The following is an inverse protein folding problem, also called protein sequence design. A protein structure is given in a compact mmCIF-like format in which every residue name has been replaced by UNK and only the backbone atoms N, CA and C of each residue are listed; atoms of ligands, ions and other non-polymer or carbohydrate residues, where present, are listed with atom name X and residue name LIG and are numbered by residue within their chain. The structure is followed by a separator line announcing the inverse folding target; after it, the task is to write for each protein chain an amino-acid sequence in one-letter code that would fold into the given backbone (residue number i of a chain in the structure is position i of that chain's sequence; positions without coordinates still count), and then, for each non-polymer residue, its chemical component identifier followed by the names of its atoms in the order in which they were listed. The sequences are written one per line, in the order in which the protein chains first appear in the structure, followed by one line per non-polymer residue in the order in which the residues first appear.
data_IF_574051443167
#
_entry.id   IF_574051443167
#
_cell.length_a   1.000
_cell.length_b   1.000
_cell.length_c   1.000
_cell.angle_alpha   90.00
_cell.angle_beta   90.00
_cell.angle_gamma   90.00
#
_symmetry.space_group_name_H-M   'P 1'
#
loop_
_entity.id
_entity.type
_entity.pdbx_description
1 polymer ?
#
# COMPACT_ATOMS: atom_id res chain seq x y z
N UNK A 1 -37.52 43.04 -37.54
CA UNK A 1 -36.43 43.94 -36.89
C UNK A 1 -36.49 42.44 -35.29
N UNK A 2 -34.96 42.06 -35.29
CA UNK A 2 -35.26 41.09 -34.47
C UNK A 2 -34.63 41.32 -32.95
N UNK A 3 -35.25 41.22 -32.00
CA UNK A 3 -35.16 41.19 -30.64
C UNK A 3 -34.10 40.42 -29.97
N UNK A 4 -33.11 41.13 -29.31
CA UNK A 4 -32.18 40.51 -28.57
C UNK A 4 -32.66 40.16 -27.48
N UNK A 5 -32.62 38.44 -26.41
CA UNK A 5 -33.02 38.58 -25.12
C UNK A 5 -31.42 37.53 -24.53
N UNK A 6 -30.98 37.91 -23.68
CA UNK A 6 -29.91 37.77 -22.55
C UNK A 6 -30.49 36.87 -21.80
N UNK A 7 -30.10 35.65 -21.90
CA UNK A 7 -30.21 34.44 -20.67
C UNK A 7 -28.83 34.37 -20.15
N UNK A 8 -28.56 34.89 -19.02
CA UNK A 8 -27.53 34.55 -18.05
C UNK A 8 -28.29 33.83 -16.91
N UNK A 9 -27.84 32.25 -17.14
CA UNK A 9 -27.46 31.42 -16.10
C UNK A 9 -26.74 31.78 -14.69
N UNK A 10 -27.01 31.39 -13.70
CA UNK A 10 -26.46 31.81 -12.60
C UNK A 10 -26.49 30.16 -12.05
N UNK A 11 -25.13 29.73 -11.92
CA UNK A 11 -24.57 28.37 -11.39
C UNK A 11 -24.55 28.28 -10.00
N UNK A 12 -24.99 27.88 -9.42
CA UNK A 12 -25.38 27.36 -7.98
C UNK A 12 -24.44 26.60 -7.15
N UNK A 13 -23.32 26.98 -6.84
CA UNK A 13 -21.79 26.52 -6.03
C UNK A 13 -22.99 25.74 -4.82
N UNK A 14 -22.91 24.42 -5.28
CA UNK A 14 -22.93 23.65 -3.82
C UNK A 14 -21.79 23.31 -3.08
N UNK A 15 -21.65 23.95 -1.85
CA UNK A 15 -20.77 23.51 -0.96
C UNK A 15 -21.04 22.49 -0.16
N UNK A 16 -20.77 21.24 -0.36
CA UNK A 16 -20.69 20.30 0.60
C UNK A 16 -19.74 20.53 1.58
N UNK A 17 -20.67 20.77 2.60
CA UNK A 17 -19.81 20.00 3.90
C UNK A 17 -19.39 19.33 4.23
N UNK A 18 -18.38 18.85 4.39
CA UNK A 18 -17.25 17.74 5.04
C UNK A 18 -17.97 17.30 6.49
N UNK A 19 -18.54 16.18 6.40
CA UNK A 19 -19.23 15.75 8.07
C UNK A 19 -18.01 15.36 8.46
N UNK A 20 -17.59 15.85 9.59
CA UNK A 20 -16.41 14.88 10.46
C UNK A 20 -16.84 13.28 10.66
N UNK A 21 -16.35 12.64 10.51
CA UNK A 21 -15.84 11.27 10.50
C UNK A 21 -15.62 11.07 11.81
N UNK A 22 -16.53 10.33 12.59
CA UNK A 22 -16.54 10.19 14.12
C UNK A 22 -15.30 9.30 14.20
N UNK A 23 -14.16 9.28 14.88
CA UNK A 23 -13.13 8.74 15.23
C UNK A 23 -13.19 7.69 15.59
N UNK A 24 -13.32 6.43 15.30
CA UNK A 24 -13.88 5.29 15.61
C UNK A 24 -13.07 4.82 16.94
N UNK A 25 -13.90 4.93 18.07
CA UNK A 25 -13.86 4.64 19.44
C UNK A 25 -14.07 3.13 19.67
N UNK A 26 -13.16 2.06 19.09
CA UNK A 26 -13.24 0.73 19.94
C UNK A 26 -12.59 -0.16 18.51
N UNK A 27 -11.91 -1.24 19.09
CA UNK A 27 -11.31 -2.23 18.35
C UNK A 27 -12.44 -2.69 16.86
N UNK A 28 -11.42 -3.02 15.77
CA UNK A 28 -12.16 -2.74 14.48
C UNK A 28 -13.39 -4.48 14.46
N UNK A 29 -14.25 -4.21 13.83
CA UNK A 29 -14.95 -5.63 13.73
C UNK A 29 -14.50 -6.57 12.56
N UNK A 30 -15.10 -7.34 12.64
CA UNK A 30 -14.85 -8.96 11.50
C UNK A 30 -14.79 -7.66 9.78
N UNK A 31 -15.50 -7.18 9.57
CA UNK A 31 -15.85 -6.57 8.37
C UNK A 31 -14.82 -5.73 8.10
N UNK A 32 -13.99 -4.88 8.87
CA UNK A 32 -12.87 -3.91 9.00
C UNK A 32 -11.81 -4.31 8.40
N UNK A 33 -11.61 -6.11 9.60
CA UNK A 33 -10.30 -6.59 9.38
C UNK A 33 -10.24 -7.42 8.01
N UNK A 34 -11.19 -7.74 7.62
CA UNK A 34 -11.60 -8.32 5.88
C UNK A 34 -11.56 -7.07 5.34
N UNK A 35 -11.87 -6.25 5.30
CA UNK A 35 -11.45 -5.20 3.74
C UNK A 35 -10.37 -4.94 4.47
N UNK A 36 -9.25 -4.42 5.31
CA UNK A 36 -8.18 -4.28 5.47
C UNK A 36 -7.12 -5.40 5.16
N UNK A 37 -7.48 -6.26 5.56
CA UNK A 37 -6.34 -7.26 4.59
C UNK A 37 -6.76 -7.54 3.12
N UNK A 38 -7.89 -7.25 2.76
CA UNK A 38 -8.19 -7.36 0.97
C UNK A 38 -7.61 -5.74 0.67
N UNK A 39 -7.33 -5.06 0.93
CA UNK A 39 -7.02 -3.58 0.47
C UNK A 39 -5.97 -3.28 0.70
N UNK A 40 -4.87 -4.38 1.73
CA UNK A 40 -3.61 -4.28 1.63
C UNK A 40 -2.93 -5.03 0.50
N UNK A 41 -3.99 -6.36 0.60
CA UNK A 41 -3.31 -7.04 -0.65
C UNK A 41 -3.56 -6.98 -1.90
N UNK A 42 -4.46 -5.93 -1.82
CA UNK A 42 -4.62 -5.31 -3.36
C UNK A 42 -2.74 -4.48 -3.67
N UNK A 43 -2.62 -3.34 -2.68
CA UNK A 43 -2.00 -2.80 -2.44
C UNK A 43 0.01 -3.45 -2.42
N UNK A 44 -0.11 -4.44 -2.13
CA UNK A 44 0.79 -5.52 -1.88
C UNK A 44 1.20 -6.00 -3.58
N UNK A 45 -0.10 -6.14 -4.30
CA UNK A 45 0.37 -6.71 -5.82
C UNK A 45 0.52 -5.66 -6.52
N UNK A 46 0.00 -4.28 -5.86
CA UNK A 46 0.03 -3.13 -7.13
C UNK A 46 1.74 -3.17 -7.14
N UNK A 47 2.65 -2.86 -6.02
CA UNK A 47 3.82 -2.73 -5.41
C UNK A 47 5.08 -3.95 -5.95
N UNK A 48 4.00 -4.79 -6.08
CA UNK A 48 4.94 -6.09 -6.97
C UNK A 48 4.73 -6.11 -8.27
N UNK A 49 3.57 -5.65 -8.61
CA UNK A 49 3.63 -5.58 -10.29
C UNK A 49 4.52 -4.73 -10.78
N UNK A 50 4.76 -3.86 -10.33
CA UNK A 50 5.57 -2.15 -10.36
C UNK A 50 6.79 -2.96 -10.24
N UNK A 51 7.34 -3.13 -9.47
CA UNK A 51 8.63 -4.29 -9.25
C UNK A 51 9.16 -5.01 -10.12
N UNK A 52 8.56 -6.21 -10.12
CA UNK A 52 8.64 -7.17 -11.73
C UNK A 52 8.72 -6.42 -13.19
N UNK A 53 7.73 -5.32 -13.10
CA UNK A 53 8.09 -4.71 -14.64
C UNK A 53 9.29 -3.51 -14.88
N UNK A 54 9.19 -3.04 -13.76
CA UNK A 54 10.33 -1.44 -13.56
C UNK A 54 11.61 -2.21 -14.10
N UNK A 55 12.61 -2.85 -14.31
CA UNK A 55 13.92 -3.03 -14.97
C UNK A 55 13.29 -3.35 -15.97
N UNK A 56 12.33 -3.14 -17.15
CA UNK A 56 12.07 -2.49 -18.63
C UNK A 56 11.99 -1.87 -18.79
N UNK A 57 11.46 -0.71 -18.07
CA UNK A 57 10.53 0.32 -18.07
C UNK A 57 11.49 1.14 -18.51
N UNK A 58 11.38 2.29 -19.94
CA UNK A 58 12.23 3.21 -19.63
C UNK A 58 12.00 4.11 -18.68
N UNK A 59 12.99 5.36 -18.89
CA UNK A 59 12.60 6.55 -17.79
C UNK A 59 11.31 7.19 -17.79
N UNK A 60 10.99 7.06 -18.76
CA UNK A 60 8.97 7.77 -19.55
C UNK A 60 8.13 7.67 -18.85
N UNK A 61 8.40 6.19 -18.75
CA UNK A 61 7.50 5.42 -18.15
C UNK A 61 7.58 4.73 -16.74
N UNK A 62 8.82 4.54 -16.31
CA UNK A 62 9.23 4.48 -14.81
C UNK A 62 8.81 5.17 -13.75
N UNK A 63 8.41 6.67 -14.02
CA UNK A 63 7.70 7.99 -13.24
C UNK A 63 6.75 7.57 -13.00
N UNK A 64 5.85 7.38 -14.17
CA UNK A 64 4.15 6.97 -13.90
C UNK A 64 4.30 5.89 -13.03
N UNK A 65 4.62 4.39 -13.19
CA UNK A 65 4.58 3.07 -12.99
C UNK A 65 4.96 3.42 -11.15
N UNK A 66 6.13 4.08 -10.90
CA UNK A 66 6.78 4.45 -9.14
C UNK A 66 5.65 5.32 -8.75
N UNK A 67 4.83 6.54 -9.40
CA UNK A 67 3.63 7.15 -8.92
C UNK A 67 2.43 6.33 -8.52
N UNK A 68 2.16 5.53 -9.37
CA UNK A 68 1.24 4.59 -8.80
C UNK A 68 1.65 3.49 -7.62
N UNK A 69 3.01 2.95 -7.60
CA UNK A 69 3.47 1.99 -6.87
C UNK A 69 2.93 2.45 -5.27
N UNK A 70 3.50 4.10 -5.22
CA UNK A 70 3.57 5.06 -4.23
C UNK A 70 2.80 5.16 -3.53
N UNK A 71 1.47 5.29 -4.12
CA UNK A 71 0.10 5.73 -3.61
C UNK A 71 -0.34 4.35 -2.96
N UNK A 72 -0.16 2.82 -3.33
CA UNK A 72 -0.22 1.62 -2.89
C UNK A 72 0.83 1.20 -1.53
N UNK A 73 1.86 1.83 -2.14
CA UNK A 73 2.85 1.68 -0.66
C UNK A 73 2.33 2.78 0.37
N UNK A 74 1.81 4.19 0.14
CA UNK A 74 1.63 4.98 1.74
C UNK A 74 0.24 4.76 1.95
N UNK A 75 -0.48 3.84 1.42
CA UNK A 75 -1.94 3.52 1.80
C UNK A 75 -1.57 1.96 2.94
N UNK A 76 -0.64 1.27 2.68
CA UNK A 76 -0.46 -0.16 3.53
C UNK A 76 -0.02 0.34 5.03
N UNK A 77 0.12 1.50 5.67
CA UNK A 77 0.63 1.86 6.68
C UNK A 77 -1.27 2.25 7.11
N UNK A 78 -2.26 2.65 6.75
CA UNK A 78 -3.57 2.59 7.03
C UNK A 78 -4.21 1.49 7.66
N UNK A 79 -3.92 0.46 6.55
CA UNK A 79 -4.37 -0.89 6.79
C UNK A 79 -3.68 -1.55 7.90
N UNK A 80 -2.07 -1.47 8.11
CA UNK A 80 -1.67 -1.67 9.49
C UNK A 80 -2.22 -1.20 10.71
N UNK A 81 -2.45 0.07 10.59
CA UNK A 81 -3.13 0.71 11.48
C UNK A 81 -4.58 0.35 12.41
N UNK A 82 -5.21 -0.34 11.07
CA UNK A 82 -6.65 -0.79 10.95
C UNK A 82 -6.35 -2.30 12.12
N UNK A 83 -6.00 -2.72 11.56
CA UNK A 83 -5.03 -4.61 12.62
C UNK A 83 -4.46 -4.24 13.85
N UNK A 84 -3.47 -3.23 13.67
CA UNK A 84 -2.88 -2.95 14.99
C UNK A 84 -3.99 -2.85 15.78
N UNK A 85 -5.16 -2.23 15.74
CA UNK A 85 -6.04 -1.93 16.47
C UNK A 85 -6.62 -3.06 17.14
N UNK A 86 -6.60 -4.15 16.87
CA UNK A 86 -6.65 -5.33 17.64
C UNK A 86 -6.26 -5.93 19.19
N UNK A 87 -4.79 -5.28 18.97
CA UNK A 87 -4.03 -5.08 20.14
C UNK A 87 -3.96 -6.48 20.40
N UNK A 88 -3.81 -6.97 21.77
CA UNK A 88 -3.56 -7.89 22.63
C UNK A 88 -4.76 -9.02 21.79
N UNK A 89 -5.63 -9.22 21.36
CA UNK A 89 -5.93 -10.30 20.55
C UNK A 89 -5.27 -10.81 19.11
N UNK A 90 -4.18 -10.20 18.88
CA UNK A 90 -3.10 -10.44 17.84
C UNK A 90 -2.49 -11.53 18.14
N UNK A 91 -2.65 -12.00 19.57
CA UNK A 91 -1.40 -12.67 20.12
C UNK A 91 0.19 -12.28 20.32
N UNK A 92 1.21 -12.70 20.18
CA UNK A 92 2.85 -12.46 20.61
C UNK A 92 3.41 -12.22 18.84
N UNK A 93 3.47 -13.76 17.96
CA UNK A 93 3.53 -13.35 16.64
C UNK A 93 2.52 -12.05 15.89
N UNK A 94 1.63 -12.08 16.28
CA UNK A 94 1.12 -10.78 15.32
C UNK A 94 1.48 -9.65 16.27
N UNK A 95 1.86 -9.05 17.12
CA UNK A 95 1.62 -7.77 17.76
C UNK A 95 3.34 -7.64 17.23
N UNK A 96 4.72 -8.90 17.06
CA UNK A 96 5.89 -8.62 17.05
C UNK A 96 5.77 -8.20 15.02
N UNK A 97 4.48 -8.66 14.60
CA UNK A 97 4.65 -8.38 13.18
C UNK A 97 4.63 -6.80 12.94
N UNK A 98 3.43 -6.69 13.92
CA UNK A 98 2.63 -5.10 13.95
C UNK A 98 4.34 -4.59 14.35
N UNK A 99 4.87 -4.39 15.15
CA UNK A 99 6.06 -3.95 15.96
C UNK A 99 7.46 -3.60 14.71
N UNK A 100 7.01 -4.83 13.64
CA UNK A 100 8.14 -4.62 12.36
C UNK A 100 7.94 -3.69 11.61
N UNK A 101 6.75 -3.97 10.99
CA UNK A 101 5.83 -3.68 9.86
C UNK A 101 5.99 -1.66 10.26
N UNK A 102 5.93 -0.86 11.52
CA UNK A 102 5.76 0.08 12.20
C UNK A 102 7.47 0.60 11.91
N UNK A 103 8.30 -0.37 11.63
CA UNK A 103 9.72 0.25 11.59
C UNK A 103 9.95 0.08 10.42
N UNK A 104 9.46 -0.54 9.20
CA UNK A 104 10.12 -0.98 8.12
C UNK A 104 9.53 -0.07 7.40
N UNK A 105 8.29 0.60 7.28
CA UNK A 105 7.64 0.97 6.05
C UNK A 105 8.23 2.11 5.56
N UNK A 106 8.92 3.35 6.36
CA UNK A 106 9.70 4.34 5.53
C UNK A 106 10.36 4.10 4.50
N UNK A 107 11.05 2.94 4.50
CA UNK A 107 11.72 2.97 3.28
C UNK A 107 11.33 2.73 1.87
N UNK A 108 10.35 1.39 1.98
CA UNK A 108 9.79 1.66 0.34
C UNK A 108 8.89 2.30 -0.24
N UNK A 109 8.24 3.65 0.36
CA UNK A 109 7.82 4.83 -0.34
C UNK A 109 9.31 6.40 -0.25
N UNK A 110 10.32 5.80 0.24
CA UNK A 110 11.33 6.36 0.15
C UNK A 110 12.05 6.53 -0.92
N UNK A 111 12.16 5.15 -1.31
CA UNK A 111 12.72 4.28 -2.45
C UNK A 111 12.00 4.96 -3.75
N UNK A 112 10.65 4.85 -3.64
CA UNK A 112 9.86 4.90 -4.80
C UNK A 112 10.20 6.58 -5.14
N UNK A 113 9.89 7.24 -3.76
CA UNK A 113 10.24 8.88 -3.98
C UNK A 113 11.24 8.81 -5.04
N UNK A 114 12.78 8.78 -4.72
CA UNK A 114 13.62 8.46 -5.59
C UNK A 114 13.82 8.21 -7.11
N UNK A 115 12.95 7.63 -7.22
CA UNK A 115 12.50 6.94 -8.62
C UNK A 115 12.14 7.95 -9.48
N UNK A 116 11.03 8.43 -8.73
CA UNK A 116 9.88 9.33 -8.93
C UNK A 116 10.66 10.75 -9.20
N UNK A 117 11.76 11.48 -8.13
CA UNK A 117 12.28 12.20 -8.21
C UNK A 117 13.66 12.70 -9.48
N UNK A 118 14.20 11.18 -10.04
CA UNK A 118 14.81 10.97 -10.63
C UNK A 118 14.64 10.37 -11.42
N UNK A 119 13.82 9.91 -12.24
CA UNK A 119 13.28 8.93 -13.29
C UNK A 119 14.30 8.45 -14.47
N UNK A 120 15.05 7.31 -14.12
CA UNK A 120 15.99 6.56 -15.06
C UNK A 120 15.41 5.65 -15.90
N UNK A 121 15.92 4.83 -17.23
CA UNK A 121 15.35 3.13 -17.55
C UNK A 121 15.88 2.38 -16.17
N UNK A 122 14.89 1.64 -16.55
CA UNK A 122 14.64 0.22 -15.51
C UNK A 122 16.33 -0.09 -15.04
N UNK A 123 16.72 -0.31 -15.88
CA UNK A 123 18.48 -0.98 -16.09
C UNK A 123 19.47 -0.11 -15.48
N UNK A 124 18.87 1.27 -15.82
CA UNK A 124 20.13 2.31 -14.83
C UNK A 124 20.26 2.15 -13.28
N UNK A 125 21.66 1.98 -13.11
CA UNK A 125 22.24 1.81 -11.85
C UNK A 125 21.47 2.02 -10.45
N UNK A 126 21.00 3.39 -10.93
CA UNK A 126 20.40 4.22 -9.99
C UNK A 126 19.48 3.70 -9.58
N UNK A 127 17.90 2.90 -10.56
CA UNK A 127 16.45 2.78 -10.88
C UNK A 127 16.95 1.41 -10.22
N UNK A 128 17.92 0.54 -10.20
CA UNK A 128 18.30 -0.80 -9.99
C UNK A 128 18.76 -0.67 -8.20
N UNK A 129 19.53 0.28 -7.90
CA UNK A 129 19.54 0.49 -6.44
C UNK A 129 18.57 0.72 -5.70
N UNK A 130 17.68 1.52 -6.27
CA UNK A 130 16.19 1.88 -5.37
C UNK A 130 15.23 0.88 -5.38
N UNK A 131 15.35 0.06 -6.59
CA UNK A 131 14.25 -1.49 -6.63
C UNK A 131 14.82 -2.62 -5.52
N UNK A 132 16.47 -2.04 -5.58
CA UNK A 132 17.09 -3.50 -4.93
C UNK A 132 16.45 -3.04 -3.13
N UNK A 133 16.47 -1.40 -3.02
CA UNK A 133 16.12 -1.45 -1.48
C UNK A 133 14.94 -1.47 -1.06
N UNK A 134 13.90 -1.79 -1.72
CA UNK A 134 12.21 -1.88 -1.64
C UNK A 134 12.13 -3.43 -1.86
N UNK A 135 12.88 -4.14 -2.47
CA UNK A 135 12.73 -5.87 -2.51
C UNK A 135 13.26 -6.44 -1.14
N UNK A 136 14.45 -5.54 -0.91
CA UNK A 136 15.09 -5.95 0.61
C UNK A 136 14.32 -5.52 1.62
N UNK A 137 13.78 -4.34 1.82
CA UNK A 137 12.75 -3.56 2.62
C UNK A 137 11.56 -4.67 2.74
N UNK A 138 11.15 -5.22 1.89
CA UNK A 138 9.94 -6.28 1.34
C UNK A 138 10.31 -7.62 1.80
N UNK A 139 10.47 -8.28 0.40
CA UNK A 139 11.00 -9.44 0.82
C UNK A 139 11.57 -9.91 2.36
N UNK A 140 12.16 -9.18 2.55
CA UNK A 140 12.93 -9.71 4.33
C UNK A 140 12.21 -9.01 5.65
N UNK A 141 11.44 -8.21 5.56
CA UNK A 141 10.67 -7.75 6.80
C UNK A 141 8.94 -7.89 6.05
N UNK A 142 9.00 -6.84 5.57
CA UNK A 142 6.97 -7.12 5.05
C UNK A 142 6.40 -8.03 4.48
N UNK A 143 6.45 -8.64 3.80
CA UNK A 143 5.66 -10.13 3.56
C UNK A 143 5.99 -11.02 4.14
N UNK A 144 6.93 -11.11 5.01
CA UNK A 144 7.47 -12.45 6.44
C UNK A 144 6.15 -11.65 7.33
N UNK A 145 6.33 -10.61 7.72
CA UNK A 145 5.30 -10.26 8.94
C UNK A 145 4.26 -10.37 8.51
N UNK A 146 3.69 -9.90 6.80
CA UNK A 146 1.60 -10.30 6.80
C UNK A 146 1.67 -11.40 7.00
N UNK A 147 2.69 -12.79 6.72
CA UNK A 147 2.33 -14.04 6.80
C UNK A 147 1.85 -14.19 8.51
N UNK A 148 2.31 -13.37 9.36
CA UNK A 148 1.78 -13.90 10.59
C UNK A 148 1.11 -12.74 10.74
N UNK A 149 0.62 -11.35 10.51
CA UNK A 149 -0.41 -10.65 10.88
C UNK A 149 -1.67 -10.80 10.08
N UNK A 150 -1.38 -10.99 8.91
CA UNK A 150 -3.26 -11.56 8.44
C UNK A 150 -3.88 -12.28 9.20
N UNK A 151 -3.20 -13.71 9.01
CA UNK A 151 -3.84 -15.29 9.69
C UNK A 151 -4.44 -14.48 10.97
N UNK A 152 -3.00 -13.91 12.12
CA UNK A 152 -3.59 -13.61 13.12
C UNK A 152 -4.74 -12.68 13.80
N UNK A 153 -4.82 -11.54 12.45
CA UNK A 153 -6.09 -10.15 12.91
C UNK A 153 -7.14 -11.50 12.10
N UNK A 154 -7.41 -12.34 11.15
CA UNK A 154 -8.50 -12.92 10.65
C UNK A 154 -9.05 -13.99 12.38
N UNK A 155 -8.07 -14.35 12.53
CA UNK A 155 -8.47 -15.24 13.60
C UNK A 155 -8.54 -14.16 14.92
N UNK A 156 -8.67 -13.46 15.25
CA UNK A 156 -8.70 -12.20 16.82
C UNK A 156 -10.58 -11.75 15.95
N UNK A 157 -10.28 -11.28 14.78
CA UNK A 157 -12.02 -11.06 14.56
C UNK A 157 -13.06 -11.91 14.40
N UNK A 158 -12.57 -13.33 14.36
CA UNK A 158 -13.22 -14.61 13.81
C UNK A 158 -13.71 -14.66 12.30
N UNK A 159 -13.22 -14.58 11.60
CA UNK A 159 -12.98 -14.57 10.23
C UNK A 159 -13.01 -15.99 9.47
N UNK A 160 -14.17 -16.48 9.23
CA UNK A 160 -14.27 -18.33 9.09
C UNK A 160 -13.88 -18.33 7.31
N UNK A 161 -12.49 -18.64 7.04
CA UNK A 161 -12.55 -18.98 5.29
C UNK A 161 -10.74 -18.46 5.36
N UNK A 162 -9.91 -18.75 4.70
CA UNK A 162 -8.96 -18.87 4.15
C UNK A 162 -8.53 -17.20 3.59
N UNK A 163 -7.69 -16.42 4.58
CA UNK A 163 -6.98 -15.17 4.16
C UNK A 163 -6.01 -15.59 3.09
N UNK A 164 -6.06 -14.39 1.73
CA UNK A 164 -5.22 -14.76 0.81
C UNK A 164 -3.69 -14.52 1.27
N UNK A 165 -3.18 -15.56 0.32
CA UNK A 165 -1.91 -15.37 0.86
C UNK A 165 -1.23 -14.26 0.58
N UNK A 166 -0.14 -14.05 1.17
CA UNK A 166 0.33 -12.23 0.73
C UNK A 166 1.40 -12.95 -0.77
N UNK A 167 1.10 -11.75 -1.57
CA UNK A 167 1.61 -11.94 -3.13
C UNK A 167 3.41 -11.69 -2.73
N UNK A 168 4.28 -12.16 -3.35
CA UNK A 168 5.49 -12.33 -3.41
C UNK A 168 5.87 -11.64 -5.33
N UNK A 169 6.75 -10.55 -5.23
CA UNK A 169 7.91 -10.27 -6.08
C UNK A 169 8.81 -11.09 -6.40
N UNK A 170 8.95 -10.94 -8.36
CA UNK A 170 9.73 -12.35 -8.19
C UNK A 170 11.05 -12.43 -7.74
N UNK A 171 11.49 -11.16 -7.46
CA UNK A 171 12.71 -10.97 -6.49
C UNK A 171 12.94 -11.60 -5.23
N UNK A 172 11.80 -11.88 -4.60
CA UNK A 172 11.70 -12.79 -3.42
C UNK A 172 12.06 -13.74 -3.61
N UNK A 173 11.35 -14.71 -4.88
CA UNK A 173 11.68 -16.22 -5.10
C UNK A 173 12.17 -16.50 -5.58
N UNK A 174 13.12 -15.98 -6.66
CA UNK A 174 14.70 -16.15 -8.00
C UNK A 174 15.74 -16.04 -6.94
N UNK A 175 15.94 -15.95 -5.79
CA UNK A 175 16.89 -15.88 -5.46
C UNK A 175 18.03 -13.97 -5.34
N UNK A 176 17.27 -13.21 -6.05
CA UNK A 176 17.76 -12.17 -5.89
C UNK A 176 17.86 -11.23 -5.15
N UNK A 177 17.08 -11.39 -4.29
CA UNK A 177 16.91 -10.86 -2.82
C UNK A 177 17.73 -11.78 -1.30
N UNK A 178 18.82 -11.52 -0.90
CA UNK A 178 19.26 -11.94 0.62
C UNK A 178 18.53 -11.42 1.52
N UNK A 179 18.29 -12.22 2.76
CA UNK A 179 17.86 -12.24 3.51
C UNK A 179 18.89 -13.04 4.34
#
# INVERSE_FOLDING_TARGET
MKFVSLITATSFLSASLAIPTKRQTGAPNAQQVEDAINSWFNDVTNVNSFLNSAPTLSSANIGQASMNALVSANDEPNELMILAALGPALGADGQNAVTLLMETFLNVPSSLQNIIDNPQDGDNQFTKTQLQQINGARCCNVLPALDKLWPASAAAAGIANPQPTVPRPDACTNGDTIC
#
